data_IF_176818774404
#
_entry.id   IF_176818774404
#
_cell.length_a   1.000
_cell.length_b   1.000
_cell.length_c   1.000
_cell.angle_alpha   90.00
_cell.angle_beta   90.00
_cell.angle_gamma   90.00
#
_symmetry.space_group_name_H-M   'P 1'
#
loop_
_entity.id
_entity.type
_entity.pdbx_description
1 polymer ?
#
# COMPACT_ATOMS: atom_id res chain seq x y z
N UNK A 1 -10.40 41.29 -4.66
CA UNK A 1 -11.36 39.71 -4.30
C UNK A 1 -11.88 40.07 -3.36
N UNK A 2 -12.32 40.81 -2.73
CA UNK A 2 -12.61 40.89 -1.43
C UNK A 2 -13.56 40.09 -0.24
N UNK A 3 -14.08 39.84 -1.23
CA UNK A 3 -15.39 38.60 -0.95
C UNK A 3 -15.31 37.12 -0.42
N UNK A 4 -14.35 36.88 -1.52
CA UNK A 4 -14.06 35.34 -2.33
C UNK A 4 -12.69 34.67 -1.52
N UNK A 5 -12.96 33.40 -0.38
CA UNK A 5 -11.83 33.14 0.58
C UNK A 5 -11.79 31.49 -0.08
N UNK A 6 -10.71 30.56 -0.21
CA UNK A 6 -10.33 29.81 -0.45
C UNK A 6 -9.98 29.27 0.91
N UNK A 7 -10.35 27.95 1.23
CA UNK A 7 -9.65 26.94 2.16
C UNK A 7 -9.73 25.93 1.94
N UNK A 8 -7.99 25.34 1.65
CA UNK A 8 -7.85 23.82 1.71
C UNK A 8 -7.77 23.28 2.79
N UNK A 9 -9.16 22.26 2.90
CA UNK A 9 -8.85 21.59 3.87
C UNK A 9 -8.14 19.65 3.84
N UNK A 10 -7.28 19.44 5.53
CA UNK A 10 -6.52 18.25 5.21
C UNK A 10 -6.76 17.57 5.96
N UNK A 11 -6.45 16.15 5.53
CA UNK A 11 -6.47 15.15 7.44
C UNK A 11 -5.03 15.38 7.91
N UNK A 12 -4.25 15.22 6.91
CA UNK A 12 -2.51 15.19 7.29
C UNK A 12 -2.13 15.93 7.80
N UNK A 13 -1.09 16.50 8.78
CA UNK A 13 -0.74 17.55 9.23
C UNK A 13 0.34 17.97 7.80
N UNK A 14 0.59 17.90 6.83
CA UNK A 14 1.70 17.66 5.38
C UNK A 14 0.43 17.65 4.21
N UNK A 15 0.68 18.57 3.19
CA UNK A 15 0.22 18.06 1.95
C UNK A 15 0.99 17.71 1.09
N UNK A 16 0.43 16.61 0.13
CA UNK A 16 1.37 15.86 -0.49
C UNK A 16 2.25 15.06 -0.14
N UNK A 17 1.45 13.91 0.80
CA UNK A 17 2.14 12.79 2.03
C UNK A 17 2.89 11.92 1.05
N UNK A 18 3.16 11.89 -0.12
CA UNK A 18 3.54 10.41 -0.48
C UNK A 18 5.10 11.32 -1.41
N UNK A 19 4.95 12.53 -1.31
CA UNK A 19 6.59 13.39 -1.55
C UNK A 19 7.38 14.34 -0.31
N UNK A 20 8.52 14.64 -1.03
CA UNK A 20 9.41 14.72 0.76
C UNK A 20 8.53 15.72 1.28
N UNK A 21 9.13 16.02 2.88
CA UNK A 21 8.73 17.34 3.75
C UNK A 21 8.89 19.05 3.07
N UNK A 22 9.86 18.72 2.31
CA UNK A 22 10.67 20.07 2.05
C UNK A 22 9.43 20.97 0.87
N UNK A 23 8.93 19.13 0.34
CA UNK A 23 7.66 19.90 -0.97
C UNK A 23 6.56 20.39 -0.36
N UNK A 24 6.15 19.44 0.44
CA UNK A 24 5.05 19.78 1.45
C UNK A 24 5.01 21.22 1.63
N UNK A 25 6.21 21.55 2.36
CA UNK A 25 6.26 22.68 3.11
C UNK A 25 6.07 23.86 2.06
N UNK A 26 6.42 23.78 0.56
CA UNK A 26 7.35 24.75 0.03
C UNK A 26 5.68 24.59 -1.14
N UNK A 27 5.14 23.86 -1.19
CA UNK A 27 3.73 23.83 -1.44
C UNK A 27 2.13 24.75 -0.79
N UNK A 28 2.63 24.72 0.50
CA UNK A 28 1.76 25.46 1.92
C UNK A 28 2.19 27.15 1.60
N UNK A 29 3.47 27.28 1.64
CA UNK A 29 3.37 28.47 1.34
C UNK A 29 2.99 29.25 0.12
N UNK A 30 3.10 28.60 -1.18
CA UNK A 30 2.79 29.11 -2.62
C UNK A 30 1.24 29.22 -2.28
N UNK A 31 0.10 28.23 -1.38
CA UNK A 31 -0.89 28.37 -1.43
C UNK A 31 -1.07 29.96 -0.84
N UNK A 32 -0.49 30.02 0.56
CA UNK A 32 -1.02 31.04 1.36
C UNK A 32 -0.44 32.54 0.65
N UNK A 33 0.46 32.42 -0.21
CA UNK A 33 1.29 33.53 -0.86
C UNK A 33 -0.01 33.99 -2.13
N UNK A 34 -0.45 32.68 -2.44
CA UNK A 34 -1.72 33.03 -3.31
C UNK A 34 -3.14 33.48 -2.61
N UNK A 35 -3.33 33.06 -1.31
CA UNK A 35 -4.48 33.87 -0.71
C UNK A 35 -5.43 32.25 0.03
N UNK A 36 -4.69 31.24 -0.49
CA UNK A 36 -5.64 30.21 -0.11
C UNK A 36 -4.87 29.55 1.19
N UNK A 37 -5.81 29.53 2.22
CA UNK A 37 -5.83 29.16 3.80
C UNK A 37 -5.73 27.68 3.84
N UNK A 38 -4.64 27.40 3.62
CA UNK A 38 -4.71 25.73 4.10
C UNK A 38 -4.82 24.89 6.02
N UNK A 39 -5.99 24.68 6.00
CA UNK A 39 -6.60 23.64 7.74
C UNK A 39 -5.42 22.32 7.21
N UNK A 40 -4.58 22.37 7.59
CA UNK A 40 -4.23 20.97 7.85
C UNK A 40 -4.62 20.31 9.20
N UNK A 41 -4.43 19.06 9.24
CA UNK A 41 -4.63 18.29 10.77
C UNK A 41 -6.33 18.41 10.94
N UNK A 42 -7.38 18.32 9.96
CA UNK A 42 -8.48 18.88 9.65
C UNK A 42 -8.94 18.22 8.94
N UNK A 43 -10.22 16.67 10.29
CA UNK A 43 -11.39 15.65 9.30
C UNK A 43 -12.11 16.52 9.02
N UNK A 44 -13.00 16.79 7.82
CA UNK A 44 -14.22 16.17 7.69
C UNK A 44 -15.55 16.15 8.33
N UNK A 45 -15.86 15.48 8.76
CA UNK A 45 -16.97 14.81 9.62
C UNK A 45 -18.35 14.92 9.18
N UNK A 46 -19.09 15.99 9.07
CA UNK A 46 -20.31 16.42 8.21
C UNK A 46 -20.28 17.18 7.08
N UNK A 47 -21.11 16.90 6.33
CA UNK A 47 -20.86 18.56 5.08
C UNK A 47 -23.02 18.47 5.15
N UNK A 48 -23.22 19.79 5.25
CA UNK A 48 -24.55 20.44 5.43
C UNK A 48 -24.97 21.58 4.12
N UNK A 49 -26.11 21.87 3.79
CA UNK A 49 -26.42 22.49 2.86
C UNK A 49 -25.24 24.18 2.96
N UNK A 50 -24.97 24.71 4.04
CA UNK A 50 -24.62 25.56 4.32
C UNK A 50 -23.46 26.07 4.91
N UNK A 51 -22.89 24.81 5.79
CA UNK A 51 -22.02 24.65 6.46
C UNK A 51 -21.08 23.22 6.34
N UNK A 52 -19.44 23.17 6.39
CA UNK A 52 -18.85 22.01 7.19
C UNK A 52 -18.31 21.86 8.16
N UNK A 53 -18.63 20.72 8.72
CA UNK A 53 -18.07 20.13 9.94
C UNK A 53 -16.49 19.70 9.92
N UNK A 54 -15.96 19.90 11.26
CA UNK A 54 -14.65 19.68 10.63
C UNK A 54 -14.28 18.97 12.30
N UNK A 55 -13.22 18.07 12.05
CA UNK A 55 -12.96 18.03 13.66
C UNK A 55 -11.31 17.76 13.56
N UNK A 56 -10.21 18.54 14.52
CA UNK A 56 -9.33 18.52 14.25
C UNK A 56 -8.84 17.79 14.90
N UNK A 57 -7.08 17.30 15.03
CA UNK A 57 -6.48 15.83 15.91
C UNK A 57 -6.64 15.92 17.18
N UNK A 58 -6.77 17.09 18.02
CA UNK A 58 -6.71 17.44 19.12
C UNK A 58 -8.35 17.35 19.80
N UNK A 59 -9.24 16.76 18.97
CA UNK A 59 -10.54 16.44 19.38
C UNK A 59 -11.82 17.91 19.24
N UNK A 60 -11.26 18.83 19.01
CA UNK A 60 -11.60 20.35 18.83
C UNK A 60 -12.33 19.79 17.27
N UNK A 61 -13.60 20.58 17.84
CA UNK A 61 -14.99 21.04 16.42
C UNK A 61 -15.07 21.83 15.96
N UNK A 62 -15.18 21.97 14.94
CA UNK A 62 -15.31 23.33 14.10
C UNK A 62 -16.10 23.33 13.09
N UNK A 63 -16.57 24.41 12.81
CA UNK A 63 -17.73 24.31 11.72
C UNK A 63 -17.35 25.74 10.53
N UNK A 64 -17.60 25.73 9.17
CA UNK A 64 -17.17 26.40 8.30
C UNK A 64 -18.51 26.71 7.09
N UNK A 65 -18.83 27.79 7.09
CA UNK A 65 -19.55 28.04 6.26
C UNK A 65 -18.91 27.98 4.47
N UNK A 66 -19.99 27.75 4.01
CA UNK A 66 -19.63 27.53 2.10
C UNK A 66 -19.99 28.22 1.31
N UNK A 67 -19.80 28.74 0.24
CA UNK A 67 -20.71 28.88 -1.15
C UNK A 67 -20.69 27.37 -1.82
N UNK A 68 -19.09 26.97 -1.82
CA UNK A 68 -19.17 25.97 -2.85
C UNK A 68 -17.95 24.84 -2.25
N UNK A 69 -18.13 23.38 -2.65
CA UNK A 69 -17.55 22.42 -1.63
C UNK A 69 -17.04 21.87 -2.91
N UNK A 70 -15.38 21.31 -3.31
CA UNK A 70 -15.15 20.28 -4.07
C UNK A 70 -14.49 19.24 -2.99
N UNK A 71 -15.05 18.45 -3.12
CA UNK A 71 -14.92 16.89 -2.22
C UNK A 71 -13.99 15.88 -3.55
N UNK A 72 -12.46 16.54 -3.25
CA UNK A 72 -10.88 15.47 -3.85
C UNK A 72 -10.47 14.75 -3.45
N UNK A 73 -11.02 14.15 -2.66
CA UNK A 73 -10.78 13.23 -1.69
C UNK A 73 -11.19 11.77 -1.21
N UNK A 74 -10.38 10.50 -1.97
CA UNK A 74 -10.56 9.20 -0.93
C UNK A 74 -11.38 8.69 -2.87
N UNK A 75 -10.70 7.63 -3.06
CA UNK A 75 -11.11 6.37 -3.75
C UNK A 75 -12.11 5.19 -2.90
N UNK A 76 -13.15 4.96 -3.48
CA UNK A 76 -13.92 3.51 -3.73
C UNK A 76 -14.27 2.54 -4.66
N UNK A 77 -14.17 1.39 -4.44
CA UNK A 77 -14.75 0.33 -4.96
C UNK A 77 -16.11 0.35 -5.78
N UNK A 78 -15.66 0.31 -7.17
CA UNK A 78 -16.89 0.33 -7.84
C UNK A 78 -18.04 -0.45 -6.97
N UNK A 79 -19.14 -0.79 -7.17
CA UNK A 79 -20.40 -1.17 -7.30
C UNK A 79 -20.36 -2.90 -7.89
N UNK A 80 -20.05 -2.42 -9.37
CA UNK A 80 -20.09 -3.62 -10.27
C UNK A 80 -18.61 -4.77 -9.88
N UNK A 81 -17.47 -3.82 -9.75
CA UNK A 81 -16.58 -4.80 -8.54
C UNK A 81 -16.64 -5.29 -7.17
N UNK A 82 -17.32 -4.81 -6.26
CA UNK A 82 -18.11 -5.74 -5.20
C UNK A 82 -19.10 -6.82 -5.74
N UNK A 83 -20.42 -6.37 -6.87
CA UNK A 83 -21.22 -7.72 -6.71
C UNK A 83 -20.58 -8.64 -8.14
N UNK A 84 -19.04 -8.49 -8.50
CA UNK A 84 -18.49 -9.97 -9.04
C UNK A 84 -17.71 -10.17 -8.06
N UNK A 85 -17.03 -9.40 -7.11
CA UNK A 85 -16.45 -10.24 -6.06
C UNK A 85 -17.17 -11.51 -5.31
N UNK A 86 -18.51 -11.02 -4.86
CA UNK A 86 -19.58 -11.71 -4.29
C UNK A 86 -19.90 -12.66 -4.98
N UNK A 87 -20.01 -12.28 -6.18
CA UNK A 87 -20.49 -13.53 -7.03
C UNK A 87 -19.42 -14.71 -7.01
N UNK A 88 -18.22 -14.16 -7.62
CA UNK A 88 -16.76 -15.30 -7.30
C UNK A 88 -16.74 -15.73 -6.03
N UNK A 89 -16.60 -15.65 -4.83
CA UNK A 89 -17.00 -16.26 -3.87
C UNK A 89 -17.98 -17.26 -3.54
N UNK A 90 -19.37 -16.66 -4.10
CA UNK A 90 -20.40 -18.17 -3.76
C UNK A 90 -20.24 -18.96 -4.85
N UNK A 91 -19.78 -18.42 -5.93
CA UNK A 91 -19.43 -19.69 -7.10
C UNK A 91 -17.80 -20.97 -6.85
N UNK A 92 -17.24 -20.17 -5.93
CA UNK A 92 -16.41 -21.32 -5.37
C UNK A 92 -16.56 -21.52 -3.55
N UNK A 93 -17.88 -21.41 -3.14
CA UNK A 93 -17.83 -21.89 -2.23
C UNK A 93 -17.58 -23.29 -1.73
N UNK A 94 -17.06 -23.52 -0.89
CA UNK A 94 -16.57 -24.74 -0.84
C UNK A 94 -15.03 -25.44 -0.85
N UNK A 95 -14.59 -24.66 -1.92
CA UNK A 95 -12.77 -24.25 -2.51
C UNK A 95 -12.21 -24.52 -1.18
N UNK A 96 -10.87 -25.18 -0.62
CA UNK A 96 -10.31 -25.25 -0.03
C UNK A 96 -9.09 -24.51 -0.69
N UNK A 97 -9.12 -23.74 -1.90
CA UNK A 97 -7.65 -23.38 -1.93
C UNK A 97 -7.39 -22.14 -2.06
N UNK A 98 -6.29 -21.65 -1.33
CA UNK A 98 -5.76 -20.40 -0.52
C UNK A 98 -5.50 -19.18 -1.28
N UNK A 99 -5.68 -19.84 -3.01
CA UNK A 99 -5.78 -18.41 -3.54
C UNK A 99 -6.80 -18.01 -4.41
N UNK A 100 -8.18 -19.09 -3.65
CA UNK A 100 -9.60 -18.45 -4.34
C UNK A 100 -10.02 -17.83 -2.54
N UNK A 101 -9.74 -18.21 -1.54
CA UNK A 101 -10.24 -17.67 -0.55
C UNK A 101 -9.59 -16.42 -0.35
N UNK A 102 -8.34 -15.86 -0.26
CA UNK A 102 -7.82 -14.72 -0.90
C UNK A 102 -8.86 -13.36 -1.31
N UNK A 103 -10.25 -14.02 -2.07
CA UNK A 103 -10.79 -13.23 -2.49
C UNK A 103 -11.70 -12.27 -1.14
N UNK A 104 -11.77 -13.62 0.14
CA UNK A 104 -12.63 -12.76 0.97
C UNK A 104 -11.92 -11.70 2.04
N UNK A 105 -10.59 -11.10 1.52
CA UNK A 105 -9.89 -10.43 2.18
C UNK A 105 -10.44 -8.76 1.88
N UNK A 106 -9.96 -7.88 2.65
CA UNK A 106 -10.32 -6.30 2.17
C UNK A 106 -8.82 -6.60 1.20
N UNK A 107 -9.73 -5.55 -0.15
CA UNK A 107 -9.04 -5.09 -0.27
C UNK A 107 -9.36 -3.93 -1.65
N UNK A 108 -8.66 -2.91 -1.98
CA UNK A 108 -8.83 -1.64 -2.90
C UNK A 108 -9.79 -1.47 -4.64
N UNK A 109 -9.65 -2.70 -4.72
CA UNK A 109 -9.89 -3.42 -6.21
C UNK A 109 -10.42 -4.99 -5.81
N UNK A 110 -10.91 -5.78 -6.87
CA UNK A 110 -10.93 -7.03 -6.87
C UNK A 110 -9.17 -7.94 -6.85
N UNK A 111 -9.42 -9.23 -6.27
CA UNK A 111 -7.82 -9.30 -5.97
C UNK A 111 -7.68 -10.38 -7.31
N UNK A 112 -6.39 -9.78 -7.82
CA UNK A 112 -5.83 -10.96 -9.26
C UNK A 112 -4.60 -11.36 -8.98
N UNK A 113 -4.04 -12.55 -9.70
CA UNK A 113 -2.75 -12.76 -10.15
C UNK A 113 -1.81 -12.10 -10.48
N UNK A 114 -0.48 -12.71 -10.66
CA UNK A 114 0.76 -11.85 -11.11
C UNK A 114 0.41 -11.63 -12.53
N UNK A 115 -0.53 -12.49 -13.20
CA UNK A 115 -1.20 -12.35 -14.54
C UNK A 115 -1.95 -11.58 -14.66
N UNK A 116 -2.95 -10.52 -13.85
CA UNK A 116 -3.58 -9.63 -13.58
C UNK A 116 -5.33 -10.63 -13.74
N UNK A 117 -5.33 -12.11 -13.80
CA UNK A 117 -6.47 -12.70 -13.63
C UNK A 117 -6.73 -12.74 -12.44
N UNK A 118 -8.33 -12.28 -12.46
CA UNK A 118 -9.21 -12.34 -11.19
C UNK A 118 -9.31 -13.48 -10.52
N UNK A 119 -8.65 -13.42 -8.96
CA UNK A 119 -8.85 -15.37 -8.73
C UNK A 119 -10.13 -15.99 -8.55
N UNK A 120 -10.49 -17.25 -8.55
CA UNK A 120 -11.90 -17.85 -8.69
C UNK A 120 -12.14 -17.34 -9.72
N UNK A 121 -11.80 -16.85 -11.19
CA UNK A 121 -12.51 -16.47 -11.78
C UNK A 121 -12.43 -17.56 -13.20
N UNK A 122 -11.47 -18.71 -12.93
CA UNK A 122 -10.69 -20.21 -13.58
C UNK A 122 -10.51 -18.84 -15.05
N UNK A 123 -9.16 -17.94 -15.06
CA UNK A 123 -8.33 -17.51 -15.86
C UNK A 123 -9.45 -17.09 -17.04
N UNK A 124 -10.94 -16.71 -16.60
CA UNK A 124 -11.62 -16.18 -17.71
C UNK A 124 -12.08 -14.87 -17.35
N UNK A 125 -11.68 -14.06 -16.76
CA UNK A 125 -11.22 -12.75 -15.92
C UNK A 125 -10.32 -11.78 -15.81
N UNK A 126 -10.50 -10.87 -16.63
CA UNK A 126 -8.90 -9.92 -15.97
C UNK A 126 -9.38 -8.96 -15.59
N UNK A 127 -8.47 -7.92 -14.50
CA UNK A 127 -8.76 -6.98 -13.84
C UNK A 127 -7.54 -5.86 -13.74
N UNK A 128 -7.38 -4.55 -13.93
CA UNK A 128 -6.44 -3.75 -13.96
C UNK A 128 -6.76 -2.37 -13.64
N UNK A 129 -5.59 -1.41 -12.85
CA UNK A 129 -5.95 0.18 -12.72
C UNK A 129 -6.65 -0.35 -11.03
N UNK A 130 -7.23 1.22 -10.68
CA UNK A 130 -7.80 1.21 -9.54
C UNK A 130 -8.84 0.13 -9.12
N UNK A 131 -9.31 -0.62 -10.17
CA UNK A 131 -10.65 -1.86 -10.19
C UNK A 131 -9.82 -2.99 -9.57
N UNK A 132 -8.44 -3.49 -9.32
CA UNK A 132 -7.78 -4.47 -9.22
C UNK A 132 -7.03 -4.17 -8.22
N UNK A 133 -6.74 -5.42 -7.55
CA UNK A 133 -5.27 -5.03 -6.23
C UNK A 133 -4.50 -6.45 -6.41
N UNK A 134 -3.39 -6.31 -6.98
CA UNK A 134 -2.66 -7.19 -7.31
C UNK A 134 -2.33 -8.21 -5.71
N UNK A 135 -1.89 -9.46 -5.88
CA UNK A 135 -1.67 -10.62 -4.84
C UNK A 135 -0.82 -11.70 -5.53
N UNK A 136 0.23 -11.18 -5.04
CA UNK A 136 1.50 -12.22 -5.62
C UNK A 136 1.51 -13.63 -4.55
N UNK A 137 1.44 -14.43 -5.02
CA UNK A 137 1.80 -15.77 -4.48
C UNK A 137 2.67 -15.34 -2.97
N UNK A 138 2.34 -16.29 -2.23
CA UNK A 138 2.65 -16.38 -0.77
C UNK A 138 4.04 -17.40 -1.15
N UNK A 139 5.57 -16.61 -0.40
CA UNK A 139 6.80 -17.84 -0.65
C UNK A 139 6.89 -18.57 0.60
N UNK A 140 5.86 -18.39 1.93
CA UNK A 140 5.82 -18.65 2.55
C UNK A 140 5.46 -20.55 2.65
N UNK A 141 4.56 -20.68 2.53
CA UNK A 141 4.42 -22.40 1.55
C UNK A 141 5.57 -23.03 1.42
N UNK A 142 6.64 -22.37 0.78
CA UNK A 142 7.90 -23.06 0.26
C UNK A 142 9.09 -22.47 0.92
N UNK A 143 8.95 -22.36 1.78
CA UNK A 143 10.04 -21.30 2.67
C UNK A 143 11.08 -22.67 3.07
N UNK A 144 10.34 -23.89 3.83
CA UNK A 144 11.07 -25.10 3.34
C UNK A 144 12.29 -25.60 2.40
N UNK A 145 11.46 -25.67 0.95
CA UNK A 145 12.53 -26.05 0.09
C UNK A 145 13.12 -24.79 -0.26
N UNK A 146 12.93 -23.60 -0.44
CA UNK A 146 13.68 -22.21 -0.60
C UNK A 146 14.75 -22.60 0.13
N UNK A 147 15.11 -22.72 1.77
CA UNK A 147 15.93 -22.85 2.32
C UNK A 147 17.17 -23.94 1.94
N UNK A 148 16.54 -25.06 2.36
CA UNK A 148 17.32 -26.35 1.17
C UNK A 148 17.99 -26.47 -0.34
N UNK A 149 17.46 -25.33 -0.95
CA UNK A 149 17.82 -25.14 -2.30
C UNK A 149 19.01 -24.42 -2.15
N UNK A 150 19.16 -23.07 -0.95
CA UNK A 150 20.13 -22.29 -0.99
C UNK A 150 21.11 -22.66 0.02
N UNK A 151 20.63 -24.02 0.98
CA UNK A 151 21.99 -23.81 1.89
C UNK A 151 22.53 -25.36 1.39
N UNK A 152 23.41 -25.12 0.53
CA UNK A 152 24.35 -25.87 -0.18
C UNK A 152 25.74 -27.16 0.64
N UNK A 153 26.08 -26.31 1.43
CA UNK A 153 26.79 -26.63 2.07
C UNK A 153 26.46 -27.78 3.40
N UNK A 154 25.01 -27.53 3.87
CA UNK A 154 24.05 -28.15 5.04
C UNK A 154 24.34 -27.25 6.22
N UNK A 155 24.64 -26.29 6.60
CA UNK A 155 24.96 -25.76 7.51
C UNK A 155 24.03 -25.36 8.51
N UNK A 156 22.72 -25.14 7.72
CA UNK A 156 21.72 -25.02 8.22
C UNK A 156 21.21 -23.59 8.63
N UNK A 157 22.51 -22.65 7.78
CA UNK A 157 22.69 -21.05 8.11
C UNK A 157 22.62 -20.77 6.94
N UNK A 158 21.77 -19.29 6.54
CA UNK A 158 21.82 -18.88 5.07
C UNK A 158 22.90 -17.40 5.28
N UNK A 159 24.47 -17.72 4.59
CA UNK A 159 24.79 -16.46 4.37
C UNK A 159 24.33 -15.39 3.63
N UNK A 160 24.94 -13.69 3.78
CA UNK A 160 23.81 -12.71 2.83
C UNK A 160 24.35 -13.21 1.49
N UNK A 161 25.37 -13.78 0.77
CA UNK A 161 25.56 -14.35 -0.39
C UNK A 161 24.49 -15.46 -1.08
N UNK A 162 24.48 -16.52 -0.36
CA UNK A 162 23.45 -17.32 -0.69
C UNK A 162 22.12 -16.96 -0.28
N UNK A 163 21.78 -15.98 0.51
CA UNK A 163 19.96 -15.66 1.01
C UNK A 163 19.37 -14.21 -0.49
N UNK A 164 20.87 -13.51 -1.10
CA UNK A 164 21.08 -13.07 -2.29
C UNK A 164 20.70 -13.75 -3.47
N UNK A 165 21.49 -15.19 -3.83
CA UNK A 165 21.11 -15.80 -4.76
C UNK A 165 19.92 -16.31 -4.81
N UNK A 166 19.93 -16.64 -3.71
CA UNK A 166 18.36 -17.36 -3.07
C UNK A 166 17.59 -16.00 -4.45
N UNK A 167 16.98 -15.26 -3.50
CA UNK A 167 16.24 -14.06 -3.93
C UNK A 167 16.31 -13.98 -5.55
N UNK A 168 17.24 -14.16 -6.18
CA UNK A 168 17.67 -13.20 -7.69
C UNK A 168 17.15 -14.68 -8.38
N UNK A 169 17.21 -16.16 -7.95
CA UNK A 169 16.84 -17.43 -8.85
C UNK A 169 15.50 -17.50 -8.40
N UNK A 170 14.74 -16.78 -7.55
CA UNK A 170 13.57 -17.33 -7.25
C UNK A 170 12.63 -16.17 -7.47
N UNK A 171 13.32 -15.44 -8.22
CA UNK A 171 12.71 -14.03 -8.45
C UNK A 171 11.50 -14.08 -9.76
N UNK A 172 12.04 -15.07 -10.85
CA UNK A 172 11.19 -15.17 -11.72
C UNK A 172 9.42 -15.70 -11.35
N UNK A 173 9.54 -16.67 -10.06
CA UNK A 173 8.40 -17.31 -9.88
C UNK A 173 7.51 -16.38 -8.58
N UNK A 174 8.65 -15.53 -7.72
CA UNK A 174 8.06 -14.69 -6.47
C UNK A 174 8.74 -13.23 -7.33
N UNK A 175 8.26 -12.48 -8.03
CA UNK A 175 8.59 -11.27 -8.65
C UNK A 175 9.10 -10.15 -7.32
N UNK A 176 8.53 -10.65 -6.06
CA UNK A 176 8.69 -9.61 -4.97
C UNK A 176 10.18 -9.28 -4.29
N UNK A 177 10.71 -10.53 -4.46
CA UNK A 177 12.15 -11.19 -4.61
C UNK A 177 13.73 -10.43 -4.67
N UNK A 178 12.77 -9.48 -6.06
CA UNK A 178 13.61 -9.25 -6.80
C UNK A 178 14.40 -7.79 -6.07
N UNK A 179 13.08 -7.21 -5.08
CA UNK A 179 13.57 -5.72 -4.60
C UNK A 179 14.56 -6.42 -3.56
N UNK A 180 14.24 -7.41 -2.83
CA UNK A 180 15.15 -8.23 -1.60
C UNK A 180 16.52 -8.28 -2.38
N UNK A 181 16.37 -8.85 -3.29
CA UNK A 181 18.14 -9.46 -3.71
C UNK A 181 18.73 -8.17 -4.46
N UNK A 182 17.91 -6.90 -4.55
CA UNK A 182 19.26 -5.80 -5.47
C UNK A 182 19.55 -4.90 -3.86
N UNK A 183 18.43 -5.28 -2.71
CA UNK A 183 18.92 -4.60 -1.93
C UNK A 183 20.56 -5.57 -0.89
N UNK A 184 20.24 -6.54 -1.13
CA UNK A 184 21.42 -7.54 -0.66
C UNK A 184 22.36 -6.92 -1.54
N UNK A 185 22.21 -7.12 -2.30
CA UNK A 185 23.75 -6.95 -3.56
C UNK A 185 24.13 -5.49 -2.63
N UNK A 186 23.99 -4.22 -2.33
CA UNK A 186 24.24 -3.08 -2.10
C UNK A 186 24.74 -3.19 -0.87
N UNK A 187 24.14 -4.18 -0.14
CA UNK A 187 24.50 -4.77 1.43
C UNK A 187 26.10 -5.65 1.75
N UNK A 188 26.26 -6.27 0.44
CA UNK A 188 27.32 -6.82 0.44
C UNK A 188 28.55 -6.10 -0.16
N UNK A 189 28.14 -5.01 -0.69
CA UNK A 189 29.59 -4.16 -1.52
C UNK A 189 29.83 -2.90 -0.38
N UNK A 190 28.96 -2.57 0.48
CA UNK A 190 29.10 -1.42 1.46
C UNK A 190 28.99 -1.77 2.87
N UNK A 191 29.72 -1.38 4.02
CA UNK A 191 29.67 -1.39 5.39
C UNK A 191 28.68 -0.32 5.52
N UNK A 192 26.79 -0.27 4.94
CA UNK A 192 25.98 0.31 5.50
C UNK A 192 25.18 0.10 6.44
N UNK A 193 24.75 0.99 7.37
CA UNK A 193 23.97 1.25 8.81
C UNK A 193 22.69 0.05 8.40
N UNK A 194 22.29 -0.01 7.26
CA UNK A 194 21.03 -0.81 7.15
C UNK A 194 21.29 -2.20 6.91
N UNK A 195 22.06 -2.45 6.54
CA UNK A 195 22.58 -4.27 6.75
C UNK A 195 22.80 -4.48 8.21
N UNK A 196 23.45 -3.67 8.60
CA UNK A 196 23.39 -3.77 10.35
C UNK A 196 21.89 -4.28 11.00
N UNK A 197 20.97 -3.12 10.72
CA UNK A 197 19.65 -3.42 11.08
C UNK A 197 18.75 -4.75 10.43
N UNK A 198 19.10 -4.96 9.49
CA UNK A 198 18.35 -6.63 9.14
C UNK A 198 19.35 -7.65 10.06
N UNK A 199 20.78 -7.56 10.13
CA UNK A 199 21.31 -8.53 10.41
C UNK A 199 20.91 -8.30 12.24
N UNK A 200 20.42 -7.26 12.42
CA UNK A 200 19.77 -7.49 13.53
C UNK A 200 18.47 -7.98 13.97
N UNK A 201 18.06 -7.93 12.65
CA UNK A 201 16.42 -8.62 12.74
C UNK A 201 16.95 -10.09 12.61
N UNK A 202 17.44 -10.51 11.83
CA UNK A 202 17.56 -11.85 11.71
C UNK A 202 18.22 -12.67 12.81
N UNK A 203 19.69 -11.84 13.05
CA UNK A 203 20.07 -12.18 14.20
C UNK A 203 19.32 -12.49 15.30
N UNK A 204 18.28 -11.23 15.95
CA UNK A 204 17.48 -11.64 16.60
C UNK A 204 16.86 -13.04 16.75
N UNK A 205 16.51 -13.42 15.47
CA UNK A 205 15.43 -14.63 15.28
C UNK A 205 16.38 -15.44 15.25
N UNK A 206 18.41 -15.51 15.19
CA UNK A 206 18.55 -16.91 15.32
C UNK A 206 19.11 -17.30 16.88
N UNK A 207 18.59 -16.51 17.86
CA UNK A 207 18.93 -16.80 19.02
C UNK A 207 17.53 -17.26 19.73
#
# INVERSE_FOLDING_TARGET
MDYVKVKLVNTGDFLLSTYDRGISQKCIEIFEEKGVEVLAGYRVTEITKKEIQMKKKDGEAVALEYGCVVWAAGIRQNELTNQLKDSLIKLNEGVSDSNVNILKTPANGIITDDWLQVRGSGGSIYALGDAASVRHERTSPYADSLFQAADLDNSKDLTLTELRDLFQGASDEFPQLEEYAQYLSAAVEEDNPRVNAIAKVFGEALE
#
